data_IF_494626680859
#
_entry.id   IF_494626680859
#
_cell.length_a   1.000
_cell.length_b   1.000
_cell.length_c   1.000
_cell.angle_alpha   90.00
_cell.angle_beta   90.00
_cell.angle_gamma   90.00
#
_symmetry.space_group_name_H-M   'P 1'
#
loop_
_entity.id
_entity.type
_entity.pdbx_description
1 polymer ?
#
# COMPACT_ATOMS: atom_id res chain seq x y z
N UNK A 1 70.04 59.95 -32.87
CA UNK A 1 69.38 59.51 -31.87
C UNK A 1 68.93 59.68 -31.03
N UNK A 2 67.72 60.44 -30.82
CA UNK A 2 67.22 61.13 -29.34
C UNK A 2 65.94 61.57 -29.74
N UNK A 3 64.65 60.54 -29.78
CA UNK A 3 63.22 60.93 -30.31
C UNK A 3 62.41 60.91 -29.28
N UNK A 4 62.21 60.88 -27.65
CA UNK A 4 61.24 61.36 -26.89
C UNK A 4 61.77 61.73 -25.53
N UNK A 5 61.18 62.56 -24.72
CA UNK A 5 62.19 63.01 -23.41
C UNK A 5 61.27 61.94 -22.68
N UNK A 6 62.25 62.13 -21.30
CA UNK A 6 62.39 60.86 -20.08
C UNK A 6 61.11 61.19 -19.57
N UNK A 7 60.25 62.22 -19.68
CA UNK A 7 59.18 62.26 -18.58
C UNK A 7 57.87 61.79 -19.77
N UNK A 8 57.74 61.89 -21.07
CA UNK A 8 56.73 61.07 -22.00
C UNK A 8 56.89 59.16 -21.50
N UNK A 9 58.17 58.88 -21.34
CA UNK A 9 58.99 57.34 -21.40
C UNK A 9 58.30 57.35 -19.81
N UNK A 10 58.48 58.07 -18.75
CA UNK A 10 57.79 57.61 -17.47
C UNK A 10 56.15 57.57 -17.54
N UNK A 11 55.87 58.54 -18.30
CA UNK A 11 53.99 58.30 -18.00
C UNK A 11 53.50 56.96 -18.49
N UNK A 12 54.01 56.95 -19.89
CA UNK A 12 53.54 55.53 -20.73
C UNK A 12 54.11 54.33 -19.79
N UNK A 13 54.99 54.26 -18.69
CA UNK A 13 55.61 53.36 -18.12
C UNK A 13 54.92 53.13 -16.66
N UNK A 14 54.44 54.16 -16.24
CA UNK A 14 53.06 54.15 -14.95
C UNK A 14 51.74 53.73 -15.79
N UNK A 15 51.43 54.23 -16.87
CA UNK A 15 50.39 53.81 -17.32
C UNK A 15 50.29 52.17 -17.51
N UNK A 16 51.39 51.64 -18.16
CA UNK A 16 51.67 50.49 -18.30
C UNK A 16 51.40 49.63 -17.33
N UNK A 17 51.80 50.05 -15.77
CA UNK A 17 52.08 49.36 -14.85
C UNK A 17 50.58 49.27 -14.47
N UNK A 18 49.74 50.50 -14.27
CA UNK A 18 48.62 50.42 -13.81
C UNK A 18 47.33 49.54 -15.04
N UNK A 19 47.24 49.54 -15.70
CA UNK A 19 46.98 48.51 -16.66
C UNK A 19 47.39 46.89 -16.63
N UNK A 20 48.36 46.87 -16.11
CA UNK A 20 48.70 45.88 -15.70
C UNK A 20 48.17 45.13 -14.28
N UNK A 21 48.04 46.13 -13.37
CA UNK A 21 47.74 46.25 -12.01
C UNK A 21 45.97 46.03 -12.19
N UNK A 22 45.40 46.37 -12.93
CA UNK A 22 44.11 46.23 -13.69
C UNK A 22 43.91 44.83 -14.35
N UNK A 23 44.53 44.27 -15.15
CA UNK A 23 44.23 43.12 -15.73
C UNK A 23 44.53 42.46 -14.47
N UNK A 24 45.51 42.13 -13.81
CA UNK A 24 46.17 41.40 -12.87
C UNK A 24 44.62 41.37 -11.89
N UNK A 25 43.78 42.26 -11.39
CA UNK A 25 42.26 42.60 -10.99
C UNK A 25 41.56 41.77 -11.40
N UNK A 26 41.44 42.08 -12.79
CA UNK A 26 39.91 41.93 -13.23
C UNK A 26 40.43 40.05 -13.41
N UNK A 27 41.52 39.39 -13.83
CA UNK A 27 41.53 37.97 -13.62
C UNK A 27 41.41 37.20 -12.04
N UNK A 28 41.86 37.77 -11.38
CA UNK A 28 41.60 37.42 -9.92
C UNK A 28 39.99 37.39 -9.82
N UNK A 29 39.45 38.80 -10.17
CA UNK A 29 37.88 38.54 -10.17
C UNK A 29 37.48 37.51 -11.13
N UNK A 30 37.41 37.01 -12.06
CA UNK A 30 37.12 36.32 -12.98
C UNK A 30 37.52 34.53 -12.50
N UNK A 31 38.45 34.31 -11.53
CA UNK A 31 38.87 33.22 -11.16
C UNK A 31 37.57 33.09 -9.65
N UNK A 32 37.61 33.98 -8.91
CA UNK A 32 36.63 34.05 -7.75
C UNK A 32 34.81 33.80 -8.65
N UNK A 33 34.36 34.53 -9.47
CA UNK A 33 33.21 33.98 -9.86
C UNK A 33 32.93 32.81 -10.54
N UNK A 34 34.32 32.32 -11.04
CA UNK A 34 34.38 30.70 -11.58
C UNK A 34 34.05 29.68 -10.42
N UNK A 35 34.63 30.17 -9.47
CA UNK A 35 34.49 29.80 -8.32
C UNK A 35 33.47 29.14 -7.49
N UNK A 36 33.01 30.53 -7.50
CA UNK A 36 30.98 30.61 -7.24
C UNK A 36 29.86 29.41 -7.99
N UNK A 37 30.21 29.54 -9.32
CA UNK A 37 30.10 29.25 -10.23
C UNK A 37 29.68 27.78 -9.95
N UNK A 38 30.83 26.74 -9.90
CA UNK A 38 31.17 25.91 -9.16
C UNK A 38 30.54 25.18 -7.84
N UNK A 39 31.03 26.12 -6.76
CA UNK A 39 29.77 25.88 -5.89
C UNK A 39 28.43 25.96 -6.00
N UNK A 40 27.68 27.38 -6.82
CA UNK A 40 26.20 26.96 -6.84
C UNK A 40 26.31 25.78 -7.85
N UNK A 41 26.70 25.51 -8.51
CA UNK A 41 26.74 24.02 -9.59
C UNK A 41 26.38 22.81 -8.28
N UNK A 42 27.22 23.06 -7.54
CA UNK A 42 27.78 21.89 -6.49
C UNK A 42 26.54 21.80 -5.39
N UNK A 43 26.09 23.06 -5.30
CA UNK A 43 25.10 23.52 -4.17
C UNK A 43 23.69 22.96 -5.06
N UNK A 44 23.74 23.33 -5.85
CA UNK A 44 22.31 22.05 -6.99
C UNK A 44 22.38 20.89 -7.32
N UNK A 45 23.25 20.23 -7.44
CA UNK A 45 23.75 18.46 -7.56
C UNK A 45 23.73 18.05 -5.98
N UNK A 46 23.64 18.56 -5.26
CA UNK A 46 23.54 17.98 -3.82
C UNK A 46 21.64 18.31 -3.16
N UNK A 47 21.23 19.51 -4.13
CA UNK A 47 19.46 19.65 -3.58
C UNK A 47 19.10 18.60 -4.25
N UNK A 48 19.56 18.41 -5.79
CA UNK A 48 18.90 17.11 -6.81
C UNK A 48 18.95 15.97 -5.78
N UNK A 49 19.76 15.57 -5.38
CA UNK A 49 19.73 14.55 -4.77
C UNK A 49 19.34 13.95 -3.52
N UNK A 50 19.36 15.53 -2.71
CA UNK A 50 18.30 15.06 -1.43
C UNK A 50 16.80 15.13 -1.97
N UNK A 51 16.28 16.15 -3.02
CA UNK A 51 15.16 16.28 -3.27
C UNK A 51 14.80 14.16 -3.59
N UNK A 52 15.96 14.02 -4.68
CA UNK A 52 15.58 12.21 -4.86
C UNK A 52 15.34 11.21 -3.46
N UNK A 53 16.05 11.61 -2.22
CA UNK A 53 16.08 10.79 -1.53
C UNK A 53 14.80 11.22 -0.54
N UNK A 54 14.01 11.96 -0.78
CA UNK A 54 13.39 12.54 0.38
C UNK A 54 11.75 11.47 -0.48
N UNK A 55 11.92 11.64 -1.77
CA UNK A 55 10.48 11.63 -2.75
C UNK A 55 10.70 10.28 -3.00
N UNK A 56 11.96 9.27 -3.10
CA UNK A 56 11.82 7.77 -2.72
C UNK A 56 11.39 7.33 -1.27
N UNK A 57 11.86 8.77 -0.22
CA UNK A 57 11.63 8.00 1.06
C UNK A 57 9.86 8.00 1.30
N UNK A 58 9.11 8.89 0.76
CA UNK A 58 7.69 9.31 0.68
C UNK A 58 7.17 8.14 -0.05
N UNK A 59 7.37 7.92 -0.77
CA UNK A 59 6.91 6.71 -1.91
C UNK A 59 6.72 5.90 -1.60
N UNK A 60 7.73 5.08 -0.81
CA UNK A 60 8.28 3.97 0.01
C UNK A 60 7.68 3.60 1.30
N UNK A 61 6.97 4.94 1.99
CA UNK A 61 5.85 4.76 3.03
C UNK A 61 4.97 4.77 2.64
N UNK A 62 4.02 5.35 1.06
CA UNK A 62 3.50 5.56 0.81
C UNK A 62 2.82 4.12 0.53
N UNK A 63 3.46 3.47 -0.40
CA UNK A 63 3.30 2.07 -0.90
C UNK A 63 3.32 1.38 0.54
N UNK A 64 3.97 0.97 1.56
CA UNK A 64 3.99 0.46 2.26
C UNK A 64 2.17 0.66 3.21
N UNK A 65 1.81 1.87 3.15
CA UNK A 65 0.57 1.88 3.56
C UNK A 65 -0.37 1.78 3.45
N UNK A 66 -0.58 1.71 1.24
CA UNK A 66 -1.37 1.26 0.31
C UNK A 66 -1.40 0.22 0.59
N UNK A 67 -0.44 -1.08 1.02
CA UNK A 67 -0.41 -2.24 1.08
C UNK A 67 -0.76 -2.56 2.46
N UNK A 68 -0.89 -2.07 3.53
CA UNK A 68 -1.46 -2.25 5.05
C UNK A 68 -2.72 -2.42 4.43
N UNK A 69 -3.46 -1.07 4.19
CA UNK A 69 -4.47 -0.23 3.66
C UNK A 69 -5.52 -1.57 2.64
N UNK A 70 -5.08 -1.85 1.70
CA UNK A 70 -5.36 -3.36 1.07
C UNK A 70 -5.26 -4.85 1.61
N UNK A 71 -4.68 -5.22 2.67
CA UNK A 71 -4.82 -5.65 3.39
C UNK A 71 -6.18 -5.89 4.40
N UNK A 72 -6.27 -4.75 5.32
CA UNK A 72 -7.74 -4.44 5.99
C UNK A 72 -8.43 -4.35 5.23
N UNK A 73 -8.47 -3.97 3.84
CA UNK A 73 -10.05 -3.69 3.33
C UNK A 73 -10.27 -5.44 2.27
N UNK A 74 -9.21 -6.35 2.19
CA UNK A 74 -9.43 -7.68 1.73
C UNK A 74 -10.36 -8.54 3.25
N UNK A 75 -9.81 -8.36 4.30
CA UNK A 75 -10.12 -8.42 5.50
C UNK A 75 -11.79 -8.20 5.81
N UNK A 76 -12.02 -6.92 5.81
CA UNK A 76 -12.99 -6.20 5.94
C UNK A 76 -14.40 -6.51 5.28
N UNK A 77 -13.65 -6.96 3.66
CA UNK A 77 -14.54 -7.40 2.30
C UNK A 77 -15.20 -9.13 3.23
N UNK A 78 -14.32 -9.94 3.31
CA UNK A 78 -14.53 -11.00 4.07
C UNK A 78 -15.69 -11.01 5.53
N UNK A 79 -15.37 -9.94 6.23
CA UNK A 79 -16.15 -9.80 7.41
C UNK A 79 -17.83 -9.50 6.81
N UNK A 80 -17.86 -8.67 5.78
CA UNK A 80 -19.15 -8.10 4.75
C UNK A 80 -19.74 -9.05 4.12
N UNK A 81 -18.96 -9.96 3.87
CA UNK A 81 -19.37 -11.59 2.84
C UNK A 81 -20.39 -12.72 3.41
N UNK A 82 -19.71 -12.40 5.08
CA UNK A 82 -20.29 -13.11 6.17
C UNK A 82 -21.58 -12.76 6.91
N UNK A 83 -21.32 -11.08 6.29
CA UNK A 83 -23.20 -10.81 6.98
C UNK A 83 -24.49 -11.66 6.11
N UNK A 84 -24.02 -11.46 4.54
CA UNK A 84 -24.87 -12.69 3.88
C UNK A 84 -24.94 -14.06 4.54
N UNK A 85 -25.78 -14.44 5.03
CA UNK A 85 -25.43 -16.53 5.59
C UNK A 85 -26.48 -16.88 4.27
N UNK A 86 -25.51 -17.41 3.60
CA UNK A 86 -25.96 -18.83 2.76
C UNK A 86 -26.25 -20.01 3.12
N UNK A 87 -27.16 -20.82 2.31
CA UNK A 87 -27.23 -22.16 2.55
C UNK A 87 -26.23 -23.42 1.94
N UNK A 88 -25.34 -23.93 2.83
CA UNK A 88 -24.01 -24.64 2.66
C UNK A 88 -25.02 -25.40 1.44
N UNK A 89 -26.08 -26.23 1.39
CA UNK A 89 -26.32 -27.09 0.40
C UNK A 89 -27.70 -27.33 0.46
N UNK A 90 -27.95 -27.48 -0.76
CA UNK A 90 -29.27 -27.85 -1.02
C UNK A 90 -30.68 -28.40 0.32
N UNK A 91 -31.40 -27.76 0.42
CA UNK A 91 -32.37 -29.07 1.40
C UNK A 91 -33.20 -27.81 1.93
N UNK A 92 -34.47 -28.17 2.70
CA UNK A 92 -35.33 -28.11 3.48
C UNK A 92 -34.89 -27.35 5.08
N UNK A 93 -35.26 -25.90 5.14
CA UNK A 93 -35.40 -25.58 5.95
C UNK A 93 -36.05 -26.03 7.45
N UNK A 94 -35.52 -26.51 8.41
CA UNK A 94 -36.18 -26.88 9.81
C UNK A 94 -35.45 -26.17 10.65
N UNK A 95 -36.61 -25.81 11.97
CA UNK A 95 -36.43 -24.95 13.07
C UNK A 95 -35.02 -23.88 12.60
N UNK A 96 -36.20 -22.71 12.67
CA UNK A 96 -35.46 -21.66 12.52
C UNK A 96 -35.84 -20.50 14.24
N UNK A 97 -34.88 -20.76 14.51
CA UNK A 97 -35.00 -19.90 15.60
C UNK A 97 -34.77 -18.03 15.90
N UNK A 98 -35.15 -17.80 14.90
CA UNK A 98 -35.32 -15.91 14.60
C UNK A 98 -35.65 -15.95 13.69
N UNK A 99 -37.24 -15.06 14.73
CA UNK A 99 -38.06 -14.27 13.72
C UNK A 99 -38.53 -13.14 13.89
N UNK A 100 -36.99 -12.06 14.05
CA UNK A 100 -37.52 -10.98 14.54
C UNK A 100 -36.30 -10.10 13.19
N UNK A 101 -36.99 -8.97 12.97
CA UNK A 101 -35.93 -7.99 12.00
C UNK A 101 -35.44 -7.22 12.92
N UNK A 102 -34.00 -7.08 12.71
CA UNK A 102 -33.20 -6.01 13.80
C UNK A 102 -32.23 -6.50 15.21
N UNK A 103 -33.05 -7.73 15.24
CA UNK A 103 -32.04 -8.44 16.62
C UNK A 103 -30.71 -8.69 16.29
N UNK A 104 -29.89 -8.47 17.60
CA UNK A 104 -28.58 -8.95 17.62
C UNK A 104 -28.01 -10.89 18.23
N UNK A 105 -27.69 -11.08 17.28
CA UNK A 105 -26.86 -12.46 16.90
C UNK A 105 -25.54 -12.84 17.75
N UNK A 106 -25.13 -13.63 18.64
CA UNK A 106 -23.93 -13.85 18.82
C UNK A 106 -23.47 -14.65 17.60
N UNK A 107 -21.92 -14.09 17.62
CA UNK A 107 -21.02 -15.46 17.24
C UNK A 107 -21.53 -16.99 17.49
N UNK A 108 -21.60 -17.87 16.15
CA UNK A 108 -21.75 -19.29 16.62
C UNK A 108 -23.41 -19.55 17.17
N UNK A 109 -24.04 -18.99 17.55
CA UNK A 109 -25.47 -18.95 17.28
C UNK A 109 -26.40 -19.83 16.38
N UNK A 110 -27.08 -20.61 16.84
CA UNK A 110 -27.56 -21.64 15.31
C UNK A 110 -28.91 -20.49 15.00
N UNK A 111 -28.74 -20.17 13.69
CA UNK A 111 -29.97 -19.86 13.09
C UNK A 111 -30.91 -20.39 12.98
N UNK A 112 -30.54 -21.50 11.89
CA UNK A 112 -32.03 -22.09 11.31
C UNK A 112 -30.98 -23.60 11.14
N UNK A 113 -31.22 -24.68 10.69
CA UNK A 113 -31.05 -26.17 10.44
C UNK A 113 -31.52 -26.11 8.75
N UNK A 114 -30.63 -26.81 8.13
CA UNK A 114 -31.41 -27.07 6.92
C UNK A 114 -30.81 -28.82 6.27
N UNK A 115 -31.73 -29.49 6.40
CA UNK A 115 -32.31 -30.83 6.06
C UNK A 115 -31.60 -30.84 4.25
N UNK A 116 -30.61 -31.76 3.78
CA UNK A 116 -30.38 -32.02 2.78
C UNK A 116 -31.58 -33.06 2.15
N UNK A 117 -31.97 -32.94 0.93
CA UNK A 117 -32.63 -33.56 0.08
C UNK A 117 -32.24 -34.86 -0.47
N UNK A 118 -30.86 -35.71 -0.15
CA UNK A 118 -30.58 -36.44 -0.47
C UNK A 118 -29.79 -37.30 0.10
N UNK A 119 -30.33 -37.25 1.44
CA UNK A 119 -30.09 -38.06 2.54
C UNK A 119 -31.21 -39.19 2.40
N UNK A 120 -30.70 -40.39 2.91
CA UNK A 120 -31.79 -41.50 2.97
C UNK A 120 -32.11 -41.01 4.43
N UNK A 121 -33.68 -40.98 4.22
CA UNK A 121 -34.96 -40.61 5.29
C UNK A 121 -34.50 -41.94 6.04
N UNK A 122 -33.83 -42.60 6.99
CA UNK A 122 -33.90 -43.22 7.99
C UNK A 122 -34.95 -42.77 9.06
N UNK A 123 -36.38 -44.31 8.70
CA UNK A 123 -36.91 -43.91 10.37
C UNK A 123 -36.56 -45.19 11.34
N UNK A 124 -36.56 -44.43 12.10
CA UNK A 124 -36.48 -45.32 13.63
C UNK A 124 -38.02 -46.12 14.29
N UNK A 125 -38.41 -46.86 13.56
CA UNK A 125 -39.50 -47.62 14.14
C UNK A 125 -39.44 -48.58 15.68
N UNK A 126 -40.14 -48.03 16.56
CA UNK A 126 -39.81 -48.98 18.30
C UNK A 126 -40.71 -50.03 17.79
N UNK A 127 -40.72 -51.15 18.28
CA UNK A 127 -41.57 -52.36 17.85
C UNK A 127 -41.49 -52.77 19.46
N UNK A 128 -42.65 -53.28 19.74
CA UNK A 128 -43.13 -53.79 20.96
C UNK A 128 -42.10 -55.13 21.13
N UNK A 129 -41.21 -55.83 22.17
CA UNK A 129 -40.77 -56.78 22.00
C UNK A 129 -41.17 -58.17 22.14
N UNK A 130 -42.88 -58.28 22.66
CA UNK A 130 -43.80 -58.90 21.96
C UNK A 130 -43.87 -59.63 20.54
N UNK A 131 -43.75 -58.31 19.65
CA UNK A 131 -43.71 -58.60 18.47
C UNK A 131 -42.60 -58.86 17.40
N UNK A 132 -41.11 -58.92 18.34
CA UNK A 132 -40.32 -58.91 17.77
C UNK A 132 -39.67 -60.18 16.32
N UNK A 133 -40.64 -60.89 16.62
CA UNK A 133 -40.73 -62.59 15.55
C UNK A 133 -41.18 -61.98 14.13
N UNK A 134 -42.30 -60.56 14.37
CA UNK A 134 -42.99 -60.45 13.14
C UNK A 134 -41.77 -59.15 11.88
N UNK A 135 -40.97 -59.17 12.77
CA UNK A 135 -39.80 -58.13 11.90
C UNK A 135 -38.48 -59.12 11.52
N UNK A 136 -38.20 -59.00 10.02
CA UNK A 136 -37.03 -59.02 9.54
C UNK A 136 -36.14 -58.38 8.53
N UNK A 137 -34.53 -58.28 8.32
CA UNK A 137 -34.18 -58.05 7.84
C UNK A 137 -34.49 -57.94 6.26
N UNK A 138 -34.88 -56.79 5.64
CA UNK A 138 -34.95 -56.46 4.36
C UNK A 138 -36.56 -56.77 3.60
N UNK A 139 -37.58 -56.12 5.07
CA UNK A 139 -39.00 -56.65 4.66
C UNK A 139 -39.32 -55.25 4.49
N UNK A 140 -40.54 -55.48 3.57
CA UNK A 140 -41.23 -54.36 2.96
C UNK A 140 -41.63 -53.42 3.64
N UNK A 141 -41.75 -52.10 3.88
CA UNK A 141 -42.62 -51.57 4.38
C UNK A 141 -42.81 -50.63 3.97
N UNK A 142 -43.90 -49.84 4.35
CA UNK A 142 -44.23 -48.64 3.80
C UNK A 142 -44.46 -47.64 4.65
N UNK A 143 -44.25 -46.14 4.31
CA UNK A 143 -44.33 -45.21 5.42
C UNK A 143 -46.02 -44.74 4.98
#
# INVERSE_FOLDING_TARGET
KKLVSKERLSTISLEKSRTRGESGRLVAAIAEVQARISETDLQVLQLDEQMRSEVTSELRETEAKQTELNERKVVAEDELARTDIRAPQTGTVQESSIHTIGGVIAPGEVLMMIVPDTDNLVVDALVSPERIDDVRPGQRVSI
#
